data_IF_377308576883
#
_entry.id   IF_377308576883
#
_cell.length_a   1.000
_cell.length_b   1.000
_cell.length_c   1.000
_cell.angle_alpha   90.00
_cell.angle_beta   90.00
_cell.angle_gamma   90.00
#
_symmetry.space_group_name_H-M   'P 1'
#
loop_
_entity.id
_entity.type
_entity.pdbx_description
1 polymer ?
#
# COMPACT_ATOMS: atom_id res chain seq x y z
N UNK A 1 4.76 13.46 -5.00
CA UNK A 1 6.48 13.69 -4.87
C UNK A 1 6.49 13.75 -3.58
N UNK A 2 6.51 15.15 -2.65
CA UNK A 2 6.64 15.27 -0.89
C UNK A 2 6.93 14.17 -0.23
N UNK A 3 6.08 13.08 -0.24
CA UNK A 3 6.19 11.84 0.33
C UNK A 3 7.62 10.96 -0.01
N UNK A 4 8.08 11.14 -1.45
CA UNK A 4 9.49 10.79 -1.83
C UNK A 4 10.79 11.56 -1.53
N UNK A 5 10.72 13.15 -1.17
CA UNK A 5 11.07 14.11 -0.77
C UNK A 5 11.85 13.23 0.87
N UNK A 6 10.57 12.95 1.54
CA UNK A 6 10.44 12.49 3.08
C UNK A 6 11.59 11.18 2.89
N UNK A 7 10.69 10.56 2.10
CA UNK A 7 10.95 9.01 2.35
C UNK A 7 12.79 9.35 2.28
N UNK A 8 13.30 9.65 0.97
CA UNK A 8 15.28 10.29 0.17
C UNK A 8 15.41 10.50 1.36
N UNK A 9 14.95 11.65 2.05
CA UNK A 9 15.83 12.60 3.36
C UNK A 9 16.15 11.32 4.34
N UNK A 10 15.24 10.43 4.39
CA UNK A 10 15.73 9.25 5.91
C UNK A 10 16.29 8.02 5.25
N UNK A 11 15.46 7.78 4.05
CA UNK A 11 17.10 6.59 3.70
C UNK A 11 18.00 6.89 2.43
N UNK A 12 18.24 8.13 1.98
CA UNK A 12 19.72 7.94 1.16
C UNK A 12 20.74 9.97 1.05
N UNK A 13 20.55 10.24 2.71
CA UNK A 13 20.89 11.51 3.40
C UNK A 13 22.06 12.01 2.27
N UNK A 14 22.79 11.32 1.56
CA UNK A 14 24.05 11.59 1.08
C UNK A 14 23.96 12.21 -0.42
N UNK A 15 22.82 12.50 -0.71
CA UNK A 15 22.03 12.59 -1.88
C UNK A 15 21.25 13.80 -2.06
N UNK A 16 20.79 13.86 -0.84
CA UNK A 16 19.52 14.76 -0.67
C UNK A 16 19.80 16.42 -0.19
N UNK A 17 19.90 17.13 -0.77
CA UNK A 17 18.64 17.32 -1.30
C UNK A 17 18.42 16.51 -2.99
N UNK A 18 17.17 16.64 -3.29
CA UNK A 18 17.34 15.54 -4.96
C UNK A 18 17.47 16.70 -5.92
N UNK A 19 17.86 15.96 -7.11
CA UNK A 19 17.70 16.87 -8.47
C UNK A 19 16.66 16.65 -8.89
N UNK A 20 16.10 17.07 -10.22
CA UNK A 20 14.78 17.08 -10.43
C UNK A 20 14.94 15.33 -11.31
N UNK A 21 15.89 14.90 -11.62
CA UNK A 21 15.68 13.83 -12.25
C UNK A 21 16.13 12.55 -10.96
N UNK A 22 16.71 12.67 -9.81
CA UNK A 22 16.39 11.87 -9.06
C UNK A 22 15.14 11.97 -8.10
N UNK A 23 14.81 13.20 -8.27
CA UNK A 23 12.76 13.15 -7.94
C UNK A 23 12.18 11.66 -8.84
N UNK A 24 12.09 12.76 -10.23
CA UNK A 24 11.38 11.90 -11.02
C UNK A 24 11.22 10.34 -10.69
N UNK A 25 12.69 9.87 -10.92
CA UNK A 25 13.24 8.77 -10.88
C UNK A 25 12.68 8.05 -9.47
N UNK A 26 12.83 8.55 -8.67
CA UNK A 26 12.34 8.01 -6.90
C UNK A 26 10.31 8.01 -6.57
N UNK A 27 9.97 8.74 -7.74
CA UNK A 27 8.15 8.97 -8.11
C UNK A 27 7.89 7.35 -8.74
N UNK A 28 8.85 7.14 -9.82
CA UNK A 28 8.45 5.83 -10.94
C UNK A 28 9.06 4.89 -10.20
N UNK A 29 9.64 4.62 -8.81
CA UNK A 29 9.95 3.22 -8.42
C UNK A 29 8.64 2.34 -8.53
N UNK A 30 9.09 1.17 -9.54
CA UNK A 30 8.07 0.10 -9.08
C UNK A 30 8.14 -0.56 -7.61
N UNK A 31 8.56 -0.50 -6.30
CA UNK A 31 8.61 -0.79 -5.50
C UNK A 31 8.17 0.28 -4.61
N UNK A 32 7.28 -0.24 -3.67
CA UNK A 32 7.10 0.51 -2.16
C UNK A 32 6.27 2.12 -2.81
N UNK A 33 5.43 1.63 -4.09
CA UNK A 33 4.74 2.91 -4.89
C UNK A 33 3.14 2.17 -5.17
N UNK A 34 2.12 2.76 -4.55
CA UNK A 34 0.82 2.53 -4.89
C UNK A 34 0.36 3.65 -4.60
N UNK A 35 -0.41 3.75 -6.09
CA UNK A 35 -0.01 3.31 -7.58
C UNK A 35 1.22 3.32 -8.24
N UNK A 36 1.71 2.59 -9.07
CA UNK A 36 3.12 2.79 -9.74
C UNK A 36 2.52 3.97 -10.82
N UNK A 37 3.34 5.07 -10.14
CA UNK A 37 3.48 6.11 -11.59
C UNK A 37 4.28 6.08 -12.65
N UNK A 38 4.18 6.69 -13.95
CA UNK A 38 5.27 6.81 -14.80
C UNK A 38 5.27 8.84 -14.85
N UNK A 39 6.00 9.66 -14.37
CA UNK A 39 5.89 10.65 -14.22
C UNK A 39 6.89 11.19 -15.06
N UNK A 40 6.57 12.02 -16.15
CA UNK A 40 7.42 12.49 -16.98
C UNK A 40 8.17 13.90 -16.07
N UNK A 41 9.66 14.50 -16.29
CA UNK A 41 10.11 15.78 -15.33
C UNK A 41 9.15 16.51 -15.88
N UNK A 42 8.37 17.10 -16.82
CA UNK A 42 7.67 18.29 -17.30
C UNK A 42 6.74 18.18 -16.19
N UNK A 43 5.95 16.87 -15.96
CA UNK A 43 4.57 17.42 -14.91
C UNK A 43 5.59 17.02 -13.69
N UNK A 44 6.67 16.63 -13.14
CA UNK A 44 7.40 16.86 -12.32
C UNK A 44 7.86 18.43 -11.64
N UNK A 45 7.98 19.49 -12.54
CA UNK A 45 8.63 20.69 -12.79
C UNK A 45 6.86 21.01 -12.25
N UNK A 46 6.10 20.99 -13.20
CA UNK A 46 4.61 21.43 -12.89
C UNK A 46 4.03 21.70 -11.19
N UNK A 47 4.38 19.84 -10.74
CA UNK A 47 3.96 19.48 -9.61
C UNK A 47 5.36 20.50 -8.37
N UNK A 48 6.66 20.46 -8.72
CA UNK A 48 7.18 21.33 -7.91
C UNK A 48 6.63 22.68 -7.65
N UNK A 49 6.51 23.44 -8.67
CA UNK A 49 6.21 24.65 -8.30
C UNK A 49 5.01 24.69 -8.00
N UNK A 50 3.56 24.31 -8.24
CA UNK A 50 2.33 23.99 -7.21
C UNK A 50 2.81 24.23 -5.52
N UNK A 51 3.75 22.51 -5.09
CA UNK A 51 4.37 22.62 -3.69
C UNK A 51 5.15 23.61 -3.10
N UNK A 52 5.93 24.33 -4.02
CA UNK A 52 6.86 25.64 -3.93
C UNK A 52 5.86 26.57 -3.27
N UNK A 53 4.69 27.03 -4.33
CA UNK A 53 4.31 28.11 -4.16
C UNK A 53 3.40 27.82 -2.72
N UNK A 54 3.42 26.50 -2.29
CA UNK A 54 2.20 25.83 -0.69
C UNK A 54 3.36 26.06 0.01
N UNK A 55 4.75 26.42 0.25
CA UNK A 55 5.70 26.41 0.65
C UNK A 55 5.83 25.11 1.63
N UNK A 56 5.40 23.31 0.71
CA UNK A 56 5.86 22.52 1.05
C UNK A 56 7.12 22.15 0.53
N UNK A 57 7.58 22.79 -0.61
CA UNK A 57 9.47 22.07 -0.76
C UNK A 57 10.11 23.62 -1.25
N UNK A 58 11.28 23.43 -0.79
CA UNK A 58 12.40 24.59 -0.80
C UNK A 58 13.13 24.22 -2.49
N UNK A 59 13.55 25.23 -2.77
CA UNK A 59 14.40 25.11 -4.03
C UNK A 59 15.56 25.15 -3.66
N UNK A 60 16.85 25.11 -3.72
CA UNK A 60 18.54 25.71 -3.28
C UNK A 60 19.00 25.79 -5.08
N UNK A 61 19.82 26.65 -4.97
CA UNK A 61 19.92 27.02 -6.17
C UNK A 61 21.65 27.51 -5.98
N UNK A 62 22.46 26.74 -5.10
CA UNK A 62 23.69 27.30 -4.96
C UNK A 62 24.62 26.23 -5.27
N UNK A 63 24.11 25.30 -6.59
CA UNK A 63 25.12 24.40 -7.48
C UNK A 63 24.52 25.18 -8.94
N UNK A 64 25.28 24.10 -10.23
CA UNK A 64 24.74 23.91 -11.14
C UNK A 64 23.53 23.43 -11.90
N UNK A 65 23.04 22.79 -10.78
CA UNK A 65 21.89 21.98 -10.79
C UNK A 65 20.92 22.06 -9.79
N UNK A 66 19.21 22.68 -9.91
CA UNK A 66 18.32 23.00 -8.60
C UNK A 66 18.38 21.10 -7.84
N UNK A 67 18.21 21.68 -6.58
CA UNK A 67 18.14 20.46 -5.95
C UNK A 67 16.66 21.07 -4.96
N UNK A 68 16.00 19.80 -4.54
CA UNK A 68 14.93 20.60 -3.94
C UNK A 68 14.88 19.61 -2.71
N UNK A 69 14.20 19.92 -1.57
CA UNK A 69 13.94 19.61 -0.16
C UNK A 69 12.06 19.91 0.30
N UNK A 70 11.79 18.57 1.17
CA UNK A 70 10.33 19.35 1.55
C UNK A 70 10.55 20.32 2.96
N UNK A 71 9.74 20.70 3.31
CA UNK A 71 9.77 22.05 4.52
C UNK A 71 8.39 21.45 4.95
N UNK A 72 7.99 20.22 5.46
CA UNK A 72 6.67 19.85 5.94
C UNK A 72 7.09 20.19 7.47
N UNK A 73 7.71 19.72 8.19
CA UNK A 73 8.09 19.96 9.44
C UNK A 73 7.92 21.85 9.75
N UNK A 74 8.09 22.54 9.10
CA UNK A 74 7.95 24.15 9.10
C UNK A 74 6.39 24.47 8.63
N UNK A 75 6.22 23.81 7.21
CA UNK A 75 4.96 24.08 6.69
C UNK A 75 3.45 23.78 7.73
N UNK A 76 3.66 22.38 7.85
CA UNK A 76 2.33 21.83 8.69
C UNK A 76 2.56 21.95 10.35
N UNK A 77 3.97 22.39 11.00
CA UNK A 77 4.15 22.10 12.73
C UNK A 77 3.85 20.96 12.69
N UNK A 78 4.30 19.78 12.26
CA UNK A 78 3.99 18.20 12.45
C UNK A 78 5.06 18.01 13.20
N UNK A 79 5.62 16.81 14.25
CA UNK A 79 6.51 16.09 14.36
C UNK A 79 6.83 15.21 14.03
N UNK A 80 8.35 14.68 13.47
CA UNK A 80 8.75 13.88 12.64
C UNK A 80 7.91 12.64 12.52
N UNK A 81 7.94 12.09 13.47
CA UNK A 81 6.92 10.65 13.34
C UNK A 81 5.35 10.99 12.83
N UNK A 82 4.86 11.89 12.52
CA UNK A 82 3.77 11.85 11.53
C UNK A 82 4.11 12.12 10.46
N UNK A 83 4.65 13.22 9.92
CA UNK A 83 5.20 13.51 8.78
C UNK A 83 5.79 12.08 8.11
N UNK A 84 6.67 11.55 8.89
CA UNK A 84 6.80 9.77 8.49
C UNK A 84 5.68 9.11 7.70
N UNK A 85 4.77 8.91 9.05
CA UNK A 85 3.22 8.07 8.43
C UNK A 85 2.59 8.69 7.53
N UNK A 86 2.44 10.10 7.06
CA UNK A 86 1.80 10.62 6.08
C UNK A 86 2.74 10.52 4.82
N UNK A 87 4.22 10.40 4.48
CA UNK A 87 4.71 9.81 3.80
C UNK A 87 4.51 8.63 3.38
N UNK A 88 4.37 7.77 4.14
CA UNK A 88 3.80 5.98 3.89
C UNK A 88 2.93 6.17 3.27
N UNK A 89 1.43 6.95 3.73
CA UNK A 89 0.86 6.71 3.27
C UNK A 89 0.19 7.64 1.32
N UNK A 90 0.89 8.54 1.84
CA UNK A 90 0.64 9.32 0.26
C UNK A 90 1.30 8.14 -0.71
N UNK A 91 2.50 7.70 -0.30
CA UNK A 91 3.46 6.46 -1.36
C UNK A 91 2.80 5.15 -1.40
N UNK A 92 2.21 4.75 -0.44
CA UNK A 92 1.57 3.29 -0.84
C UNK A 92 0.00 3.39 -0.59
N UNK A 93 -0.35 4.24 -0.26
CA UNK A 93 -2.05 4.15 -0.65
C UNK A 93 -2.72 3.90 1.35
N UNK A 94 -4.10 3.41 0.99
CA UNK A 94 -4.20 2.98 2.51
C UNK A 94 -4.21 2.17 3.17
N UNK A 95 -3.36 1.95 4.18
CA UNK A 95 -2.61 0.86 5.23
C UNK A 95 -3.19 0.86 6.41
N UNK A 96 -2.73 -0.36 7.44
CA UNK A 96 -3.38 -0.47 8.71
C UNK A 96 -2.49 0.09 9.42
N UNK A 97 -2.83 -0.04 10.27
CA UNK A 97 -1.82 0.57 11.83
C UNK A 97 -0.37 -0.42 11.79
N UNK A 98 -0.46 -1.68 11.65
CA UNK A 98 0.68 -3.03 11.77
C UNK A 98 1.00 -2.49 10.62
N UNK A 99 0.65 -2.38 9.09
CA UNK A 99 1.38 -2.34 7.90
C UNK A 99 2.10 -0.77 7.85
N UNK A 100 1.68 0.19 8.72
CA UNK A 100 1.98 2.03 8.44
C UNK A 100 3.36 1.44 9.30
N UNK A 101 3.16 0.61 11.02
CA UNK A 101 4.48 0.29 11.34
C UNK A 101 5.42 -0.47 10.46
N UNK A 102 5.24 -1.27 10.08
CA UNK A 102 6.19 -1.77 9.41
C UNK A 102 7.22 -1.21 8.16
N UNK A 103 6.31 0.10 7.54
CA UNK A 103 6.83 0.47 6.13
C UNK A 103 7.11 1.48 6.48
N UNK A 104 6.98 2.44 8.00
CA UNK A 104 7.82 3.36 8.61
C UNK A 104 8.87 3.26 9.14
N UNK A 105 9.24 1.92 9.20
CA UNK A 105 11.29 1.60 10.15
C UNK A 105 12.23 2.18 9.28
N UNK A 106 12.26 2.60 8.37
CA UNK A 106 13.30 3.34 7.95
C UNK A 106 13.28 4.60 7.92
N UNK A 107 11.86 5.49 8.18
CA UNK A 107 11.77 7.11 8.29
C UNK A 107 12.00 6.97 9.15
N UNK A 108 10.89 6.68 10.31
CA UNK A 108 10.45 6.81 12.08
C UNK A 108 10.30 5.34 12.56
N UNK A 109 11.12 4.90 13.23
CA UNK A 109 10.62 3.75 14.07
C UNK A 109 10.00 3.74 15.59
N UNK A 110 8.47 3.25 15.09
CA UNK A 110 7.70 3.29 16.48
C UNK A 110 7.82 2.14 17.37
N UNK A 111 7.78 2.57 18.68
CA UNK A 111 8.09 1.24 19.70
C UNK A 111 6.79 0.46 19.27
N UNK A 112 5.44 0.65 19.06
CA UNK A 112 4.53 -0.44 18.94
C UNK A 112 3.40 0.64 17.91
N UNK A 113 2.22 -0.45 17.71
CA UNK A 113 1.31 0.22 16.89
C UNK A 113 0.26 1.00 17.78
N UNK A 114 0.35 1.08 18.84
CA UNK A 114 -0.15 1.88 19.63
C UNK A 114 0.06 3.53 19.61
N UNK A 115 1.52 2.96 19.49
CA UNK A 115 2.23 4.75 19.08
C UNK A 115 1.62 5.11 17.94
N UNK A 116 2.06 4.31 16.93
CA UNK A 116 1.04 4.87 15.34
C UNK A 116 -0.47 5.43 15.25
N UNK A 117 -0.80 4.57 16.27
CA UNK A 117 -2.37 4.63 16.50
C UNK A 117 -2.94 6.56 16.78
N UNK A 118 -1.71 6.30 18.40
CA UNK A 118 -1.91 7.77 19.06
C UNK A 118 -1.34 8.96 17.59
N UNK A 119 -0.75 8.81 17.27
CA UNK A 119 -0.03 9.74 16.09
C UNK A 119 -1.22 9.79 14.80
N UNK A 120 -1.75 8.91 14.43
CA UNK A 120 -2.88 8.81 13.75
C UNK A 120 -4.01 9.57 14.01
N UNK A 121 -4.28 9.30 14.76
CA UNK A 121 -6.00 10.22 16.20
C UNK A 121 -5.71 11.61 16.46
N UNK A 122 -4.23 11.70 16.63
CA UNK A 122 -3.50 13.09 16.38
C UNK A 122 -4.07 13.74 14.98
N UNK A 123 -3.48 13.48 13.98
CA UNK A 123 -3.41 13.50 12.79
C UNK A 123 -5.09 14.00 12.46
N UNK A 124 -6.25 12.95 12.96
CA UNK A 124 -7.06 13.02 12.46
C UNK A 124 -7.85 13.73 13.10
N UNK A 125 -7.66 14.35 14.22
CA UNK A 125 -7.95 15.67 15.28
C UNK A 125 -8.12 16.79 14.58
N UNK A 126 -6.69 17.09 13.61
CA UNK A 126 -6.72 18.12 13.15
C UNK A 126 -7.58 19.26 12.16
N UNK A 127 -7.64 20.20 12.05
CA UNK A 127 -8.68 21.04 11.48
C UNK A 127 -8.39 21.85 10.17
N UNK A 128 -8.06 21.43 9.20
CA UNK A 128 -9.01 20.42 8.40
C UNK A 128 -7.77 18.56 8.76
N UNK A 129 -8.30 17.82 8.76
CA UNK A 129 -8.06 16.28 9.28
C UNK A 129 -6.98 15.60 8.06
N UNK A 130 -5.82 15.42 8.85
CA UNK A 130 -4.64 15.16 7.58
C UNK A 130 -5.23 13.62 7.33
N UNK A 131 -5.87 12.61 8.06
CA UNK A 131 -6.30 11.34 7.83
C UNK A 131 -7.59 10.83 8.15
N UNK A 132 -7.93 10.37 7.70
CA UNK A 132 -9.36 9.33 8.05
C UNK A 132 -9.23 7.73 8.18
N UNK A 133 -9.66 7.06 9.48
CA UNK A 133 -9.63 5.45 9.50
C UNK A 133 -10.76 5.33 8.41
N UNK A 134 -11.03 4.88 7.64
CA UNK A 134 -11.83 4.23 6.87
C UNK A 134 -12.76 2.77 7.41
N UNK A 135 -14.11 3.04 7.50
CA UNK A 135 -14.33 1.42 7.89
C UNK A 135 -13.95 0.44 6.96
N UNK A 136 -14.21 -0.88 8.08
CA UNK A 136 -13.39 -2.09 7.67
C UNK A 136 -14.78 -2.07 6.71
N UNK A 137 -13.47 -2.75 5.61
CA UNK A 137 -13.80 -3.86 4.78
C UNK A 137 -14.77 -5.19 4.93
N UNK A 138 -15.90 -5.43 4.32
CA UNK A 138 -15.65 -7.09 5.00
C UNK A 138 -15.26 -8.19 4.41
N UNK A 139 -14.77 -9.01 5.80
CA UNK A 139 -13.79 -9.89 5.86
C UNK A 139 -12.41 -9.18 6.26
N UNK A 140 -12.43 -8.15 6.15
CA UNK A 140 -10.77 -7.32 6.50
C UNK A 140 -11.48 -7.60 8.31
N UNK A 141 -9.90 -7.91 8.95
CA UNK A 141 -9.74 -7.97 10.41
C UNK A 141 -9.24 -6.35 10.90
N UNK A 142 -8.98 -5.57 10.14
CA UNK A 142 -8.20 -4.39 10.72
C UNK A 142 -9.07 -3.08 9.68
N UNK A 143 -9.54 -1.65 10.56
CA UNK A 143 -9.45 -0.81 9.65
C UNK A 143 -8.22 -0.11 8.78
N UNK A 144 -8.15 0.47 7.46
CA UNK A 144 -7.12 1.00 7.01
C UNK A 144 -7.16 2.56 6.63
N UNK A 145 -5.99 3.02 7.52
CA UNK A 145 -5.78 4.74 7.19
C UNK A 145 -5.72 4.67 5.76
N UNK A 146 -6.00 6.30 5.87
CA UNK A 146 -5.84 7.00 4.64
C UNK A 146 -5.37 8.78 4.61
N UNK A 147 -4.44 9.04 4.04
CA UNK A 147 -4.55 10.79 3.55
C UNK A 147 -5.72 11.52 3.46
N UNK A 148 -5.56 12.75 3.49
CA UNK A 148 -7.12 13.55 3.12
C UNK A 148 -6.00 14.70 2.27
N UNK A 149 -4.45 15.03 1.98
CA UNK A 149 -4.00 15.83 2.10
C UNK A 149 -3.94 15.63 -0.43
N UNK A 150 -4.57 15.11 -0.72
CA UNK A 150 -5.00 15.01 -1.70
C UNK A 150 -6.62 14.70 -2.18
N UNK A 151 -7.16 15.14 -1.35
CA UNK A 151 -8.56 15.76 -1.23
C UNK A 151 -9.20 13.78 -1.03
N UNK A 152 -10.66 13.97 -0.66
CA UNK A 152 -11.29 12.83 -0.08
C UNK A 152 -10.96 11.46 -1.12
N UNK A 153 -10.63 10.58 -0.40
CA UNK A 153 -10.00 9.18 -1.51
C UNK A 153 -11.53 8.79 -1.72
N UNK A 154 -11.45 8.03 -3.26
CA UNK A 154 -12.81 7.96 -3.91
C UNK A 154 -12.72 6.63 -3.50
N UNK A 155 -13.81 6.10 -2.40
CA UNK A 155 -13.79 5.34 -1.94
C UNK A 155 -14.53 4.56 -2.85
N UNK A 156 -14.34 3.48 -3.54
CA UNK A 156 -14.31 2.59 -4.76
C UNK A 156 -15.54 1.63 -4.24
N UNK A 157 -16.21 2.00 -3.93
CA UNK A 157 -18.16 1.80 -3.19
C UNK A 157 -18.48 0.31 -3.51
N UNK A 158 -17.99 0.22 -5.16
CA UNK A 158 -18.22 -0.55 -6.16
C UNK A 158 -17.40 -2.05 -6.13
N UNK A 159 -16.67 -2.18 -4.79
CA UNK A 159 -15.98 -3.08 -4.18
C UNK A 159 -17.18 -3.65 -2.60
N UNK A 160 -18.00 -2.75 -2.51
CA UNK A 160 -19.18 -2.94 -1.54
C UNK A 160 -19.53 -3.45 -2.46
N UNK A 161 -19.68 -5.23 -2.56
CA UNK A 161 -20.64 -6.40 -3.09
C UNK A 161 -22.12 -5.84 -2.36
N UNK A 162 -22.61 -5.32 -3.21
CA UNK A 162 -24.39 -4.81 -3.56
C UNK A 162 -24.90 -6.05 -2.17
N UNK A 163 -25.59 -5.41 -1.45
CA UNK A 163 -25.95 -6.36 -0.29
C UNK A 163 -26.68 -7.58 -1.04
N UNK A 164 -26.16 -8.88 -1.26
CA UNK A 164 -26.37 -9.99 -2.29
C UNK A 164 -28.26 -9.76 -1.29
N UNK A 165 -28.97 -9.92 -1.91
CA UNK A 165 -30.50 -9.69 -1.11
C UNK A 165 -30.45 -11.28 -0.91
N UNK A 166 -30.21 -11.87 0.06
CA UNK A 166 -30.74 -12.77 0.64
C UNK A 166 -29.82 -14.31 0.54
N UNK A 167 -28.79 -14.55 0.25
CA UNK A 167 -27.78 -15.70 0.26
C UNK A 167 -26.41 -15.22 1.01
N UNK A 168 -26.68 -15.27 2.36
CA UNK A 168 -25.60 -15.45 3.43
C UNK A 168 -25.61 -16.60 3.62
N UNK A 169 -25.20 -17.46 2.98
CA UNK A 169 -24.66 -18.78 3.15
C UNK A 169 -24.41 -18.98 4.84
N UNK A 170 -25.23 -19.28 5.58
CA UNK A 170 -24.40 -19.51 7.10
C UNK A 170 -23.13 -19.88 7.34
N UNK A 171 -22.15 -20.05 7.91
CA UNK A 171 -20.59 -20.59 8.73
C UNK A 171 -20.89 -22.20 8.09
N UNK A 172 -22.24 -22.85 8.49
CA UNK A 172 -22.66 -24.10 8.51
C UNK A 172 -22.73 -24.85 6.37
N UNK A 173 -23.49 -23.65 6.16
CA UNK A 173 -23.50 -23.79 4.56
C UNK A 173 -22.44 -23.79 3.63
N UNK A 174 -21.56 -22.98 4.42
CA UNK A 174 -20.38 -22.84 3.66
C UNK A 174 -19.61 -23.82 3.43
N UNK A 175 -19.18 -24.35 5.28
CA UNK A 175 -18.93 -25.69 5.57
C UNK A 175 -19.16 -26.73 4.80
N UNK A 176 -20.37 -27.04 4.79
CA UNK A 176 -21.38 -27.92 3.83
C UNK A 176 -20.89 -28.19 2.56
N UNK A 177 -20.45 -26.94 1.87
CA UNK A 177 -20.08 -26.66 0.16
C UNK A 177 -18.90 -27.23 0.16
N UNK A 178 -17.96 -26.36 1.41
CA UNK A 178 -16.71 -26.97 0.94
C UNK A 178 -16.23 -28.95 1.72
N UNK A 179 -16.95 -29.23 2.31
CA UNK A 179 -17.03 -31.05 2.44
C UNK A 179 -17.95 -31.31 1.20
N UNK A 180 -18.93 -30.97 0.59
CA UNK A 180 -19.36 -31.29 -0.82
C UNK A 180 -18.02 -31.65 -1.81
N UNK A 181 -17.27 -30.18 -2.63
CA UNK A 181 -16.63 -30.33 -2.91
C UNK A 181 -15.24 -31.22 -2.47
N UNK A 182 -14.66 -31.07 -1.47
CA UNK A 182 -13.87 -32.35 -0.73
C UNK A 182 -14.18 -33.82 -1.21
N UNK A 183 -15.22 -34.18 -1.19
CA UNK A 183 -15.94 -35.49 -1.57
C UNK A 183 -16.06 -35.96 -2.83
N UNK A 184 -15.92 -34.88 -3.77
CA UNK A 184 -16.19 -34.79 -5.25
C UNK A 184 -14.80 -34.74 -5.75
N UNK A 185 -13.62 -34.32 -5.15
CA UNK A 185 -12.51 -34.71 -5.27
C UNK A 185 -11.51 -35.33 -4.78
N UNK A 186 -12.33 -36.39 -4.10
CA UNK A 186 -11.99 -37.87 -3.55
C UNK A 186 -12.44 -38.29 -4.55
N UNK A 187 -13.59 -38.73 -4.99
CA UNK A 187 -13.88 -39.49 -6.08
C UNK A 187 -13.57 -39.27 -7.45
N UNK A 188 -12.82 -38.25 -7.66
CA UNK A 188 -12.19 -37.82 -8.87
C UNK A 188 -10.65 -38.33 -9.00
N UNK A 189 -10.19 -38.54 -7.94
CA UNK A 189 -8.84 -38.67 -7.28
C UNK A 189 -9.13 -40.39 -7.16
N UNK A 190 -9.69 -41.55 -6.84
CA UNK A 190 -10.05 -42.74 -6.53
C UNK A 190 -10.38 -43.29 -8.29
N UNK A 191 -11.57 -42.64 -8.88
CA UNK A 191 -11.33 -42.96 -10.58
C UNK A 191 -10.29 -42.62 -11.48
N UNK A 192 -9.30 -41.72 -11.52
CA UNK A 192 -8.21 -41.50 -11.68
C UNK A 192 -6.96 -42.36 -11.22
N UNK A 193 -7.21 -43.04 -10.36
CA UNK A 193 -6.07 -43.89 -9.82
C UNK A 193 -6.49 -45.41 -10.13
N UNK A 194 -8.12 -45.77 -10.41
CA UNK A 194 -8.23 -47.05 -11.47
C UNK A 194 -7.57 -46.88 -12.70
N UNK A 195 -8.15 -45.56 -13.19
CA UNK A 195 -7.98 -45.53 -14.69
C UNK A 195 -6.25 -45.93 -14.70
N UNK A 196 -5.76 -45.37 -14.02
CA UNK A 196 -4.30 -45.83 -14.05
C UNK A 196 -3.90 -46.63 -13.70
N UNK A 197 -4.33 -47.76 -12.85
CA UNK A 197 -4.12 -49.06 -12.66
C UNK A 197 -4.45 -50.15 -14.20
N UNK A 198 -5.44 -49.66 -14.51
CA UNK A 198 -6.29 -50.60 -15.54
C UNK A 198 -5.20 -50.16 -16.98
N UNK A 199 -4.68 -48.86 -16.71
CA UNK A 199 -3.58 -48.75 -18.40
C UNK A 199 -2.00 -49.70 -17.88
N UNK A 200 -1.95 -49.57 -16.73
CA UNK A 200 -0.65 -50.29 -16.17
C UNK A 200 -0.80 -51.57 -16.45
N UNK A 201 -1.96 -52.19 -16.52
CA UNK A 201 -2.31 -53.80 -16.65
C UNK A 201 -2.57 -54.17 -18.09
N UNK A 202 -3.13 -53.09 -18.71
CA UNK A 202 -2.85 -53.36 -20.17
C UNK A 202 -1.47 -52.90 -20.72
N UNK A 203 -0.63 -52.18 -20.29
CA UNK A 203 0.28 -52.41 -20.61
C UNK A 203 1.62 -53.02 -20.88
N UNK A 204 1.18 -54.19 -19.87
CA UNK A 204 2.24 -55.29 -19.60
C UNK A 204 3.81 -55.07 -18.75
N UNK A 205 4.42 -55.96 -18.12
CA UNK A 205 5.72 -56.06 -17.84
C UNK A 205 6.61 -55.63 -19.06
N UNK A 206 7.02 -54.33 -19.30
CA UNK A 206 8.41 -54.32 -20.05
C UNK A 206 8.94 -55.32 -19.97
N UNK A 207 9.49 -56.11 -21.13
CA UNK A 207 10.57 -57.09 -21.09
C UNK A 207 12.17 -55.95 -20.82
N UNK A 208 12.64 -56.36 -20.45
CA UNK A 208 14.49 -56.14 -20.55
C UNK A 208 15.01 -57.02 -21.52
N UNK A 209 15.18 -56.66 -22.87
CA UNK A 209 16.19 -57.50 -23.74
C UNK A 209 17.12 -56.75 -23.66
#
# INVERSE_FOLDING_TARGET
MVGVLVEKQATVPDTYPLSLNSLTAGCNQKTARDPVMAVSDADALQALDALRAANLVVESSGSRVSRYEHNLPRAWALPGASIALLAVLMLRGAQTSAELRANCERLHRFADISAVEGFLDELQAKTPPYVRKLPRAPGAREARWVQLLCGEPVIDVSVVPEPLKDDVLTAAEQLAAIKAEQARLLAQMEELRATVVRLSAALGPRKES
#
